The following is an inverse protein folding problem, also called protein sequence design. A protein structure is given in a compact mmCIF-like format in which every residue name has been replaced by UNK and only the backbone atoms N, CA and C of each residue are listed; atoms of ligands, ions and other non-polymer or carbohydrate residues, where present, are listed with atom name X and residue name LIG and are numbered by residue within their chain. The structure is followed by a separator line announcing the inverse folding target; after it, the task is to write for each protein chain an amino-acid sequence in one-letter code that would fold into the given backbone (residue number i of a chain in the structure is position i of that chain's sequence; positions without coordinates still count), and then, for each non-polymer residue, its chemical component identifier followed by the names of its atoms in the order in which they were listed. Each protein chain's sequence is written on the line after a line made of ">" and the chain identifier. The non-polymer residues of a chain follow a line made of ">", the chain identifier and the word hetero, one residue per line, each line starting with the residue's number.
data_IF_530413970360
#
_entry.id   IF_530413970360
#
_cell.length_a   1.000
_cell.length_b   1.000
_cell.length_c   1.000
_cell.angle_alpha   90.00
_cell.angle_beta   90.00
_cell.angle_gamma   90.00
#
_symmetry.space_group_name_H-M   'P 1'
#
loop_
_entity.id
_entity.type
_entity.pdbx_description
1 polymer ?
#
# COMPACT_ATOMS: atom_id res chain seq x y z
N UNK A 1 -10.82 -5.64 -14.18
CA UNK A 1 -11.14 -5.01 -12.68
C UNK A 1 -10.66 -3.96 -12.77
N UNK A 2 -11.34 -2.72 -12.52
CA UNK A 2 -10.27 -1.39 -12.54
C UNK A 2 -10.10 -1.34 -11.00
N UNK A 3 -9.10 -0.50 -10.84
CA UNK A 3 -9.18 -0.06 -9.41
C UNK A 3 -9.52 1.23 -9.18
N UNK A 4 -10.13 1.66 -8.21
CA UNK A 4 -10.88 2.59 -7.69
C UNK A 4 -9.79 3.40 -7.16
N UNK A 5 -8.88 4.45 -7.73
CA UNK A 5 -8.07 5.27 -7.03
C UNK A 5 -7.93 6.56 -6.07
N UNK A 6 -9.63 7.19 -6.71
CA UNK A 6 -10.06 8.13 -5.91
C UNK A 6 -10.70 7.31 -4.95
N UNK A 7 -11.34 6.36 -4.72
CA UNK A 7 -11.98 5.78 -3.53
C UNK A 7 -11.00 5.26 -2.27
N UNK A 8 -9.37 5.03 -3.06
CA UNK A 8 -8.39 4.51 -2.07
C UNK A 8 -8.39 6.19 -1.05
N UNK A 9 -7.83 7.19 -1.85
CA UNK A 9 -7.43 8.07 -1.58
C UNK A 9 -8.53 9.12 -0.22
N UNK A 10 -9.92 8.98 -0.81
CA UNK A 10 -10.90 9.41 -0.02
C UNK A 10 -10.80 8.99 1.37
N UNK A 11 -10.73 7.14 1.30
CA UNK A 11 -11.12 7.00 2.44
C UNK A 11 -9.56 6.47 3.49
N UNK A 12 -8.28 6.62 3.26
CA UNK A 12 -7.15 6.78 3.43
C UNK A 12 -6.70 8.33 3.70
N UNK A 13 -6.90 9.19 3.42
CA UNK A 13 -7.11 11.16 3.34
C UNK A 13 -5.95 11.29 2.53
N UNK A 14 -5.47 10.93 1.94
CA UNK A 14 -4.22 10.95 0.60
C UNK A 14 -4.51 11.88 0.05
N UNK A 15 -5.86 13.01 -0.20
CA UNK A 15 -5.72 14.37 -0.94
C UNK A 15 -6.69 14.09 -2.60
N UNK A 16 -6.91 14.51 -3.26
CA UNK A 16 -7.47 14.58 -4.13
C UNK A 16 -6.38 14.36 -5.62
N UNK A 17 -6.94 13.23 -6.68
CA UNK A 17 -6.25 12.57 -7.60
C UNK A 17 -5.86 13.69 -8.03
N UNK A 18 -4.53 13.82 -8.80
CA UNK A 18 -4.27 15.66 -10.12
C UNK A 18 -3.73 15.00 -11.30
N UNK A 19 -3.42 13.72 -11.00
CA UNK A 19 -3.19 12.66 -12.44
C UNK A 19 -2.98 11.26 -12.42
N UNK A 20 -3.35 10.78 -13.65
CA UNK A 20 -4.09 9.29 -13.40
C UNK A 20 -3.20 8.80 -12.77
N UNK A 21 -2.92 7.24 -12.51
CA UNK A 21 -2.15 6.57 -11.77
C UNK A 21 -1.75 5.89 -12.66
N UNK A 22 -0.23 5.75 -12.59
CA UNK A 22 0.76 4.86 -13.38
C UNK A 22 1.38 4.03 -12.67
N UNK A 23 1.27 2.78 -13.37
CA UNK A 23 1.29 1.54 -13.20
C UNK A 23 3.04 1.20 -13.16
N UNK A 24 3.26 0.85 -12.05
CA UNK A 24 5.00 0.60 -12.06
C UNK A 24 5.48 -0.90 -12.30
N UNK A 25 6.09 -0.96 -13.27
CA UNK A 25 6.95 -2.58 -13.34
C UNK A 25 7.16 -3.11 -12.64
N UNK A 26 6.08 -4.11 -11.90
CA UNK A 26 6.23 -4.38 -10.30
C UNK A 26 6.49 -6.19 -10.99
N UNK A 27 6.88 -6.49 -9.71
CA UNK A 27 7.01 -8.05 -9.95
C UNK A 27 5.96 -8.83 -10.20
N UNK A 28 5.88 -10.42 -10.35
CA UNK A 28 5.23 -11.09 -10.74
C UNK A 28 3.94 -11.08 -9.48
N UNK A 29 4.21 -11.02 -8.80
CA UNK A 29 3.16 -11.25 -7.14
C UNK A 29 2.75 -10.04 -6.88
N UNK A 30 3.05 -8.59 -6.70
CA UNK A 30 2.04 -7.76 -6.69
C UNK A 30 1.75 -6.33 -7.47
N UNK A 31 1.07 -5.63 -7.57
CA UNK A 31 1.06 -4.37 -8.86
C UNK A 31 1.16 -3.30 -7.67
N UNK A 32 1.94 -2.41 -8.50
CA UNK A 32 2.06 -1.62 -7.87
C UNK A 32 1.91 0.02 -8.86
N UNK A 33 1.61 0.83 -7.95
CA UNK A 33 1.05 2.16 -8.74
C UNK A 33 1.95 3.40 -7.91
N UNK A 34 2.02 4.46 -8.83
CA UNK A 34 2.26 5.59 -8.72
C UNK A 34 1.21 6.40 -8.75
N UNK A 35 0.81 7.52 -7.70
CA UNK A 35 -0.29 8.65 -7.96
C UNK A 35 0.31 9.85 -7.28
N UNK A 36 0.02 10.71 -7.76
CA UNK A 36 0.06 12.30 -7.52
C UNK A 36 -1.35 12.63 -6.80
N UNK A 37 -1.43 13.02 -5.85
CA UNK A 37 -2.80 13.84 -5.09
C UNK A 37 -1.87 15.32 -4.70
N UNK A 38 -2.99 15.44 -4.41
CA UNK A 38 -2.94 17.41 -3.52
C UNK A 38 -2.42 17.13 -2.31
N UNK A 39 -1.77 15.87 -1.85
CA UNK A 39 -0.89 16.50 -0.95
C UNK A 39 0.29 15.82 -0.76
N UNK A 40 0.70 14.92 -2.19
CA UNK A 40 1.98 14.66 -2.78
C UNK A 40 2.17 13.63 -3.39
N UNK A 41 2.72 12.79 -3.58
CA UNK A 41 3.28 11.76 -4.62
C UNK A 41 3.27 10.50 -3.17
N UNK A 42 2.48 9.15 -4.17
CA UNK A 42 2.56 7.92 -3.08
C UNK A 42 2.91 7.18 -4.06
N UNK A 43 3.52 5.66 -3.23
CA UNK A 43 2.99 4.66 -4.21
C UNK A 43 2.16 3.88 -3.32
N UNK A 44 0.62 3.10 -4.51
CA UNK A 44 0.29 2.10 -4.17
C UNK A 44 0.44 0.39 -4.62
N UNK A 45 0.91 -0.28 -3.35
CA UNK A 45 1.00 -1.77 -3.55
C UNK A 45 -0.58 -2.36 -3.32
N UNK A 46 -0.75 -3.29 -4.57
CA UNK A 46 -1.99 -4.32 -4.58
C UNK A 46 -1.54 -5.26 -4.16
N UNK A 47 -1.60 -6.22 -3.13
CA UNK A 47 -1.52 -7.55 -2.62
C UNK A 47 -2.70 -8.57 -3.49
N UNK A 48 -1.62 -9.41 -4.13
CA UNK A 48 -1.82 -10.79 -5.34
C UNK A 48 -3.15 -11.54 -4.23
N UNK A 49 -4.51 -11.07 -4.92
CA UNK A 49 -5.46 -12.14 -3.93
C UNK A 49 -5.72 -13.80 -3.68
N UNK A 50 -4.44 -14.22 -4.73
CA UNK A 50 -3.83 -15.65 -5.18
C UNK A 50 -3.26 -15.80 -3.93
N UNK A 51 -2.28 -14.64 -3.52
CA UNK A 51 -1.17 -15.05 -2.39
C UNK A 51 -1.58 -15.38 -1.57
N UNK A 52 -2.96 -14.28 -1.13
CA UNK A 52 -3.96 -13.91 0.01
C UNK A 52 -4.81 -15.93 0.16
N UNK A 53 -5.01 -15.96 -0.74
CA UNK A 53 -6.00 -17.48 -0.79
C UNK A 53 -4.79 -18.73 -0.51
N UNK A 54 -3.71 -18.55 -0.94
CA UNK A 54 -2.81 -19.61 -1.04
C UNK A 54 -2.33 -19.76 0.45
N UNK A 55 -2.15 -18.56 1.50
CA UNK A 55 -1.40 -18.39 2.50
C UNK A 55 -2.52 -17.25 3.35
N UNK A 56 -3.35 -18.30 4.19
CA UNK A 56 -4.29 -17.42 5.34
C UNK A 56 -3.10 -16.81 6.17
N UNK A 57 -1.79 -16.49 6.66
CA UNK A 57 -0.70 -15.78 7.34
C UNK A 57 -0.73 -14.65 6.86
N UNK A 58 -0.48 -14.59 5.13
CA UNK A 58 0.40 -13.78 4.17
C UNK A 58 -0.11 -12.33 5.19
N UNK A 59 -1.33 -11.76 5.26
CA UNK A 59 -1.51 -10.57 5.61
C UNK A 59 -0.96 -10.44 6.82
N UNK A 60 -1.02 -11.15 8.12
CA UNK A 60 -0.37 -11.09 9.32
C UNK A 60 1.02 -10.89 9.24
N UNK A 61 1.53 -11.37 8.07
CA UNK A 61 2.97 -11.62 7.79
C UNK A 61 3.91 -10.23 7.64
N UNK A 62 2.94 -9.71 6.57
CA UNK A 62 2.97 -8.80 5.73
C UNK A 62 2.86 -7.43 6.91
N UNK A 63 2.12 -7.29 7.74
CA UNK A 63 1.98 -6.33 9.00
C UNK A 63 2.97 -6.20 9.97
N UNK A 64 3.65 -7.61 10.06
CA UNK A 64 4.79 -8.03 10.90
C UNK A 64 6.05 -7.27 10.59
N UNK A 65 6.14 -7.27 9.40
CA UNK A 65 7.37 -6.95 8.21
C UNK A 65 7.12 -5.61 8.05
N UNK A 66 6.35 -5.03 8.61
CA UNK A 66 6.15 -3.76 8.25
C UNK A 66 6.57 -3.20 9.60
N UNK A 67 6.04 -3.59 10.53
CA UNK A 67 6.10 -2.94 11.78
C UNK A 67 7.84 -3.05 12.30
N UNK A 68 8.31 -4.03 11.33
CA UNK A 68 10.01 -4.32 11.49
C UNK A 68 10.71 -3.31 10.95
N UNK A 69 9.75 -2.51 9.71
CA UNK A 69 10.84 -2.48 9.01
C UNK A 69 10.35 -0.55 9.35
N UNK A 70 9.01 -0.24 10.36
CA UNK A 70 9.20 0.98 11.46
C UNK A 70 10.20 1.23 12.23
N UNK A 71 10.24 -0.10 12.68
CA UNK A 71 11.39 -0.36 14.30
C UNK A 71 12.67 0.17 13.84
N UNK A 72 13.12 -0.61 12.20
CA UNK A 72 14.15 0.02 11.60
C UNK A 72 14.12 1.34 11.12
N UNK A 73 13.51 1.93 10.85
CA UNK A 73 13.30 3.51 10.30
C UNK A 73 14.13 4.37 11.46
N UNK A 74 12.83 4.02 12.62
CA UNK A 74 13.12 4.91 13.49
C UNK A 74 14.88 5.17 14.55
N UNK A 75 15.59 3.50 13.95
CA UNK A 75 16.95 4.02 14.50
C UNK A 75 17.55 3.53 13.24
N UNK A 76 17.57 4.65 12.35
CA UNK A 76 18.26 5.09 11.04
C UNK A 76 19.03 3.84 10.41
N UNK A 77 18.40 3.12 9.89
CA UNK A 77 18.50 1.66 9.59
C UNK A 77 17.86 1.61 8.52
N UNK A 78 18.69 1.53 7.38
CA UNK A 78 17.47 2.57 5.74
C UNK A 78 16.38 1.11 5.53
N UNK A 79 15.29 1.64 5.75
CA UNK A 79 13.93 1.10 5.29
C UNK A 79 12.90 2.38 5.25
N UNK A 80 11.81 1.89 4.64
CA UNK A 80 10.89 2.69 4.22
C UNK A 80 9.43 2.10 4.64
N UNK A 81 8.94 2.17 5.71
CA UNK A 81 8.05 1.35 5.78
C UNK A 81 6.74 1.23 5.00
N UNK A 82 5.51 1.23 5.04
CA UNK A 82 4.62 1.80 4.53
C UNK A 82 3.57 2.31 5.54
N UNK A 83 2.56 3.25 5.04
CA UNK A 83 2.07 3.91 5.92
C UNK A 83 0.96 3.70 6.67
N UNK A 84 0.59 4.16 7.88
CA UNK A 84 0.15 3.31 8.49
C UNK A 84 -1.41 4.49 8.67
N UNK A 85 -2.54 3.19 9.38
CA UNK A 85 -3.71 3.98 9.17
C UNK A 85 -4.35 2.92 10.48
N UNK A 86 -5.04 3.82 10.77
CA UNK A 86 -5.75 3.07 12.18
C UNK A 86 -5.23 1.84 12.87
N UNK A 87 -3.91 2.00 12.72
CA UNK A 87 -3.06 0.83 13.47
C UNK A 87 -2.54 -0.09 12.85
N UNK A 88 -3.01 -0.04 11.31
CA UNK A 88 -2.61 -0.98 10.28
C UNK A 88 -1.96 -0.56 9.01
N UNK A 89 -1.05 -1.47 9.04
CA UNK A 89 -0.16 -0.93 7.31
C UNK A 89 -1.40 -1.45 6.27
N UNK A 90 -1.74 -2.95 6.18
CA UNK A 90 -2.42 -3.30 5.30
C UNK A 90 -3.67 -2.87 5.14
N UNK A 91 -4.49 -2.33 4.04
CA UNK A 91 -5.75 -1.71 4.37
C UNK A 91 -6.87 -2.46 3.21
N UNK A 92 -7.93 -2.88 3.50
CA UNK A 92 -9.19 -3.32 2.78
C UNK A 92 -9.54 -2.23 1.96
N UNK A 93 -9.66 -2.17 1.02
CA UNK A 93 -10.83 -0.64 0.29
C UNK A 93 -11.08 -1.58 -0.75
N UNK A 94 -12.44 -1.63 -1.27
CA UNK A 94 -12.98 -2.22 -2.02
C UNK A 94 -12.72 -3.57 -2.67
N UNK A 95 -12.47 -4.44 -1.50
CA UNK A 95 -12.35 -5.47 -1.80
C UNK A 95 -10.79 -6.00 -2.17
N UNK A 96 -9.78 -4.88 -2.13
CA UNK A 96 -8.44 -5.10 -2.31
C UNK A 96 -7.84 -4.52 -1.34
N UNK A 97 -6.72 -5.37 -0.92
CA UNK A 97 -5.80 -5.25 0.07
C UNK A 97 -4.61 -4.56 -0.64
N UNK A 98 -4.39 -3.69 0.24
CA UNK A 98 -2.83 -2.47 -0.34
C UNK A 98 -2.42 -2.11 0.69
N UNK A 99 -0.95 -1.64 0.22
CA UNK A 99 -0.20 -0.89 1.21
C UNK A 99 0.08 0.35 0.41
N UNK A 100 -0.06 1.46 1.41
CA UNK A 100 0.70 2.58 0.42
C UNK A 100 1.85 3.39 1.28
N UNK A 101 2.78 3.52 0.07
CA UNK A 101 4.23 4.69 1.00
C UNK A 101 4.67 5.30 0.49
N UNK A 102 5.05 6.25 0.52
CA UNK A 102 5.08 8.30 0.83
C UNK A 102 6.15 8.06 -0.26
#
# INVERSE_FOLDING_TARGET
>A
MSINFEKICNNLSLGNIIENAEKINGGITNQMYKIQTTKGKFAVKIINKHRIQKNKNILKNIEFSEQIATIANLNNINSIPAIRFNDKYVQNIDDEYILVYK
#
